data_IF_435015612062
#
_entry.id   IF_435015612062
#
_cell.length_a   1.000
_cell.length_b   1.000
_cell.length_c   1.000
_cell.angle_alpha   90.00
_cell.angle_beta   90.00
_cell.angle_gamma   90.00
#
_symmetry.space_group_name_H-M   'P 1'
#
loop_
_entity.id
_entity.type
_entity.pdbx_description
1 polymer ?
#
# COMPACT_ATOMS: atom_id res chain seq x y z
N UNK A 1 -47.89 -10.61 -4.90
CA UNK A 1 -47.21 -11.73 -4.74
C UNK A 1 -45.59 -11.36 -5.49
N UNK A 2 -45.84 -11.00 -6.48
CA UNK A 2 -44.81 -10.01 -7.98
C UNK A 2 -43.64 -9.44 -6.94
N UNK A 3 -44.77 -8.16 -6.14
CA UNK A 3 -44.00 -7.27 -5.72
C UNK A 3 -43.28 -7.81 -3.96
N UNK A 4 -43.81 -8.45 -3.35
CA UNK A 4 -42.71 -8.57 -1.75
C UNK A 4 -42.08 -9.66 -2.80
N UNK A 5 -42.26 -10.29 -3.47
CA UNK A 5 -40.46 -10.70 -4.17
C UNK A 5 -39.61 -10.46 -4.35
N UNK A 6 -39.86 -8.92 -5.38
CA UNK A 6 -39.03 -7.62 -5.46
C UNK A 6 -38.35 -6.90 -4.46
N UNK A 7 -39.30 -6.65 -3.41
CA UNK A 7 -39.01 -5.99 -2.06
C UNK A 7 -37.71 -7.28 -1.43
N UNK A 8 -38.14 -8.66 -1.27
CA UNK A 8 -37.29 -9.76 -0.49
C UNK A 8 -35.81 -9.98 -0.82
N UNK A 9 -36.05 -9.32 -2.57
CA UNK A 9 -34.76 -9.48 -3.55
C UNK A 9 -33.68 -8.13 -3.20
N UNK A 10 -34.14 -7.15 -3.26
CA UNK A 10 -33.64 -5.44 -2.77
C UNK A 10 -32.91 -5.66 -1.23
N UNK A 11 -33.85 -5.73 -0.11
CA UNK A 11 -33.07 -6.08 0.71
C UNK A 11 -32.39 -7.18 1.05
N UNK A 12 -32.25 -8.26 0.61
CA UNK A 12 -30.63 -9.26 0.40
C UNK A 12 -29.73 -8.86 0.14
N UNK A 13 -29.89 -8.00 -1.24
CA UNK A 13 -28.75 -7.69 -1.80
C UNK A 13 -28.04 -6.32 -1.11
N UNK A 14 -28.90 -5.49 -0.16
CA UNK A 14 -28.58 -4.63 0.79
C UNK A 14 -27.74 -5.17 1.70
N UNK A 15 -28.38 -6.67 2.42
CA UNK A 15 -27.66 -7.16 3.45
C UNK A 15 -26.54 -7.88 3.41
N UNK A 16 -26.32 -8.32 1.72
CA UNK A 16 -25.22 -9.18 1.30
C UNK A 16 -24.04 -8.34 1.38
N UNK A 17 -23.78 -7.08 1.09
CA UNK A 17 -22.91 -6.27 1.25
C UNK A 17 -22.12 -5.79 2.58
N UNK A 18 -22.38 -6.50 3.66
CA UNK A 18 -21.60 -5.69 4.70
C UNK A 18 -20.80 -6.96 5.02
N UNK A 19 -20.17 -7.21 4.19
CA UNK A 19 -19.00 -8.33 4.36
C UNK A 19 -18.08 -7.25 4.21
N UNK A 20 -17.07 -7.07 5.41
CA UNK A 20 -15.57 -6.17 5.36
C UNK A 20 -14.43 -7.67 4.45
N UNK A 21 -14.40 -6.49 3.62
CA UNK A 21 -13.60 -7.52 2.53
C UNK A 21 -12.35 -7.26 3.39
N UNK A 22 -11.80 -7.32 4.18
CA UNK A 22 -10.51 -7.28 5.30
C UNK A 22 -9.58 -8.12 3.64
N UNK A 23 -9.22 -7.50 2.95
CA UNK A 23 -8.21 -7.75 1.44
C UNK A 23 -7.01 -7.42 2.51
N UNK A 24 -6.16 -8.37 2.59
CA UNK A 24 -4.43 -7.85 2.71
C UNK A 24 -4.42 -6.87 2.05
N UNK A 25 -3.81 -5.83 2.84
CA UNK A 25 -3.67 -4.75 2.38
C UNK A 25 -2.16 -4.73 1.63
N UNK A 26 -2.15 -4.14 0.69
CA UNK A 26 -0.87 -4.49 -0.32
C UNK A 26 -0.44 -3.33 0.00
N UNK A 27 0.98 -3.08 0.09
CA UNK A 27 2.39 -2.09 0.13
C UNK A 27 3.28 -2.11 -1.03
N UNK A 28 3.16 -0.69 -1.66
CA UNK A 28 3.88 -1.13 -2.68
C UNK A 28 5.40 -0.07 -2.04
N UNK A 29 6.98 -0.40 -2.12
CA UNK A 29 7.60 0.42 -2.08
C UNK A 29 8.58 0.36 -3.07
N UNK A 30 9.91 1.51 -3.43
CA UNK A 30 10.82 1.62 -4.39
C UNK A 30 11.85 2.21 -3.39
N UNK A 31 13.12 1.73 -3.80
CA UNK A 31 14.24 2.00 -3.61
C UNK A 31 15.13 2.01 -3.39
N UNK A 32 16.41 2.44 -2.26
CA UNK A 32 17.30 1.90 -1.71
C UNK A 32 17.71 0.87 -2.43
N UNK A 33 18.75 0.50 -2.53
CA UNK A 33 19.04 -1.32 -3.03
C UNK A 33 19.81 -1.42 -1.24
N UNK A 34 20.36 -1.13 -0.62
CA UNK A 34 21.14 -1.23 0.63
C UNK A 34 20.64 -1.63 1.65
N UNK A 35 19.14 -1.18 1.95
CA UNK A 35 18.29 -1.79 2.95
C UNK A 35 17.67 -3.17 2.49
N UNK A 36 17.46 -3.53 0.94
CA UNK A 36 16.98 -4.33 0.65
C UNK A 36 17.36 -5.65 1.59
N UNK A 37 17.99 -6.45 1.80
CA UNK A 37 18.09 -7.89 2.33
C UNK A 37 17.24 -7.64 3.91
N UNK A 38 16.99 -6.72 4.31
CA UNK A 38 16.51 -6.31 5.61
C UNK A 38 15.13 -6.18 5.61
N UNK A 39 14.94 -5.09 4.45
CA UNK A 39 13.13 -5.33 3.61
C UNK A 39 12.80 -6.18 3.20
N UNK A 40 13.63 -7.05 2.92
CA UNK A 40 12.81 -8.28 2.30
C UNK A 40 12.92 -9.04 3.47
N UNK A 41 13.39 -9.83 4.43
CA UNK A 41 12.95 -10.40 5.50
C UNK A 41 11.96 -9.84 6.38
N UNK A 42 11.93 -8.56 6.83
CA UNK A 42 10.72 -7.81 7.51
C UNK A 42 9.30 -8.08 6.48
N UNK A 43 9.63 -7.91 5.31
CA UNK A 43 8.12 -7.93 4.65
C UNK A 43 7.69 -9.48 4.56
N UNK A 44 8.43 -10.52 4.67
CA UNK A 44 8.08 -11.71 4.86
C UNK A 44 7.85 -12.10 5.85
N UNK A 45 8.43 -12.03 7.23
CA UNK A 45 8.07 -11.89 8.84
C UNK A 45 6.17 -10.97 8.63
N UNK A 46 6.27 -9.79 8.43
CA UNK A 46 5.23 -9.14 8.72
C UNK A 46 4.15 -9.60 7.93
N UNK A 47 3.97 -10.59 6.66
CA UNK A 47 3.03 -10.76 5.63
C UNK A 47 2.56 -11.99 6.90
N UNK A 48 3.56 -12.98 7.14
CA UNK A 48 2.83 -14.11 8.19
C UNK A 48 2.02 -13.77 9.28
N UNK A 49 2.20 -12.74 10.05
CA UNK A 49 1.88 -11.86 11.48
C UNK A 49 0.90 -11.11 10.64
N UNK A 50 0.79 -10.65 9.86
CA UNK A 50 -0.57 -9.41 9.66
C UNK A 50 -1.13 -9.97 8.41
N UNK A 51 -0.67 -10.49 7.89
CA UNK A 51 -1.65 -10.83 6.09
C UNK A 51 -1.71 -9.68 5.19
N UNK A 52 -0.78 -8.67 5.65
CA UNK A 52 -0.04 -7.39 4.97
C UNK A 52 0.99 -8.13 3.99
N UNK A 53 0.93 -7.66 2.75
CA UNK A 53 1.86 -7.95 1.59
C UNK A 53 2.87 -6.77 1.48
N UNK A 54 4.03 -6.61 1.57
CA UNK A 54 4.73 -5.31 1.20
C UNK A 54 5.98 -5.67 -0.18
N UNK A 55 5.48 -5.34 -1.07
CA UNK A 55 5.88 -5.53 -2.42
C UNK A 55 6.99 -4.07 -2.44
N UNK A 56 8.59 -4.31 -2.42
CA UNK A 56 9.29 -3.77 -2.49
C UNK A 56 10.48 -4.12 -3.42
N UNK A 57 10.33 -2.73 -4.65
CA UNK A 57 11.02 -2.68 -5.95
C UNK A 57 12.96 -2.31 -5.59
N UNK A 58 13.63 -3.20 -5.58
CA UNK A 58 15.07 -2.62 -5.03
C UNK A 58 15.55 -2.39 -6.91
N UNK A 59 15.57 -0.54 -6.88
CA UNK A 59 15.82 0.21 -8.21
C UNK A 59 16.98 1.30 -7.89
N UNK A 60 17.42 1.29 -6.76
CA UNK A 60 18.33 2.84 -6.22
C UNK A 60 17.59 3.93 -5.29
N UNK A 61 18.09 4.71 -5.29
CA UNK A 61 17.49 5.70 -4.08
C UNK A 61 16.88 6.73 -4.84
N UNK A 62 17.65 7.18 -6.03
CA UNK A 62 17.08 8.24 -7.06
C UNK A 62 15.88 7.47 -7.14
N UNK A 63 15.45 6.24 -7.52
CA UNK A 63 14.49 5.67 -8.33
C UNK A 63 13.57 5.92 -7.63
N UNK A 64 13.44 5.48 -6.17
CA UNK A 64 12.40 5.37 -4.93
C UNK A 64 12.23 6.92 -4.80
N UNK A 65 12.73 7.98 -4.49
CA UNK A 65 12.72 9.55 -4.78
C UNK A 65 11.69 10.04 -5.85
N UNK A 66 12.17 9.40 -6.97
CA UNK A 66 11.31 9.63 -7.85
C UNK A 66 9.97 9.20 -7.51
N UNK A 67 9.66 7.62 -7.48
CA UNK A 67 8.75 7.27 -7.48
C UNK A 67 7.52 8.05 -6.68
N UNK A 68 8.15 7.98 -5.03
CA UNK A 68 7.36 8.30 -4.12
C UNK A 68 6.65 9.91 -4.66
N UNK A 69 7.68 10.66 -5.16
CA UNK A 69 7.02 12.15 -5.86
C UNK A 69 6.06 12.11 -6.87
N UNK A 70 6.20 11.00 -7.49
CA UNK A 70 5.17 10.86 -8.88
C UNK A 70 3.74 10.01 -8.07
N UNK A 71 3.95 9.70 -6.92
CA UNK A 71 2.89 8.63 -5.85
C UNK A 71 2.18 7.18 -6.89
N UNK A 72 3.46 6.78 -7.48
CA UNK A 72 3.30 5.27 -7.95
C UNK A 72 3.73 4.50 -7.34
N UNK A 73 4.16 4.53 -5.72
CA UNK A 73 4.18 4.04 -4.81
C UNK A 73 3.81 4.08 -3.67
N UNK A 74 3.44 3.40 -2.27
CA UNK A 74 2.84 3.69 -1.37
C UNK A 74 4.10 4.36 -0.48
N UNK A 75 4.88 4.29 -0.43
CA UNK A 75 6.43 4.85 -0.04
C UNK A 75 7.69 4.52 -0.52
N UNK A 76 8.28 5.56 -0.56
CA UNK A 76 9.76 5.65 -1.20
C UNK A 76 10.84 5.23 -0.21
N UNK A 77 11.93 4.73 -0.65
CA UNK A 77 13.44 4.87 0.30
C UNK A 77 14.92 5.32 -0.08
N UNK A 78 15.43 6.10 0.64
CA UNK A 78 16.64 6.79 -0.02
C UNK A 78 17.81 6.33 1.19
N UNK A 79 19.07 5.87 0.86
CA UNK A 79 19.97 6.22 1.91
C UNK A 79 21.04 7.26 1.94
N UNK A 80 19.95 8.53 1.02
CA UNK A 80 20.62 10.12 1.40
C UNK A 80 19.31 10.49 1.27
N UNK A 81 19.04 11.39 2.82
CA UNK A 81 18.23 11.92 3.09
C UNK A 81 17.18 13.69 2.35
N UNK A 82 16.21 13.94 1.88
CA UNK A 82 15.75 15.01 1.45
C UNK A 82 15.88 16.14 2.05
N UNK A 83 16.77 17.17 1.34
CA UNK A 83 16.40 18.85 1.75
C UNK A 83 15.27 18.65 2.17
N UNK A 84 14.92 19.68 3.42
CA UNK A 84 13.63 19.90 4.30
C UNK A 84 12.42 20.39 2.75
N UNK A 85 13.43 21.27 2.13
CA UNK A 85 12.63 22.10 0.69
C UNK A 85 12.04 21.15 0.25
N UNK A 86 12.86 19.91 -0.18
CA UNK A 86 12.09 18.81 -1.30
C UNK A 86 11.09 17.91 -0.51
N UNK A 87 11.38 17.83 0.84
CA UNK A 87 10.17 17.20 1.61
C UNK A 87 9.11 18.26 1.58
N UNK A 88 8.79 19.03 1.96
CA UNK A 88 7.98 20.20 1.78
C UNK A 88 7.11 20.55 0.61
N UNK A 89 8.21 20.72 -0.41
CA UNK A 89 7.76 20.92 -1.95
C UNK A 89 6.77 19.72 -2.72
N UNK A 90 7.04 18.55 -2.53
CA UNK A 90 6.64 17.10 -2.68
C UNK A 90 5.49 16.57 -1.95
N UNK A 91 5.27 17.40 -0.24
CA UNK A 91 4.08 16.99 0.20
C UNK A 91 4.48 15.65 1.15
N UNK A 92 5.94 15.51 1.22
CA UNK A 92 6.25 14.47 2.30
C UNK A 92 6.49 14.29 3.47
N UNK A 93 6.70 13.25 4.29
CA UNK A 93 7.20 12.83 5.17
C UNK A 93 8.38 12.06 5.71
N UNK A 94 9.31 12.32 5.92
CA UNK A 94 10.64 11.52 6.29
C UNK A 94 11.15 11.64 7.67
#
# INVERSE_FOLDING_TARGET
MKRLAVVILTVVMVLGGLGSVYGADRLNGAGATFPYPVYAAWAWQYSKESGVKINYQSIGSGGGVRQIINRTVDFGASDAPLPPEEIEKNKLLQ
#
